data_IF_173977554168
#
_entry.id   IF_173977554168
#
_cell.length_a   1.000
_cell.length_b   1.000
_cell.length_c   1.000
_cell.angle_alpha   90.00
_cell.angle_beta   90.00
_cell.angle_gamma   90.00
#
_symmetry.space_group_name_H-M   'P 1'
#
loop_
_entity.id
_entity.type
_entity.pdbx_description
1 polymer ?
#
# COMPACT_ATOMS: atom_id res chain seq x y z
N UNK A 1 9.85 21.41 -20.59
CA UNK A 1 8.63 20.37 -20.44
C UNK A 1 8.08 19.70 -18.90
N UNK A 2 7.57 20.02 -19.01
CA UNK A 2 6.51 19.24 -18.18
C UNK A 2 6.70 17.53 -17.92
N UNK A 3 7.32 16.84 -16.63
CA UNK A 3 6.90 15.85 -16.98
C UNK A 3 6.11 14.78 -17.05
N UNK A 4 5.01 15.15 -16.83
CA UNK A 4 3.54 14.66 -16.90
C UNK A 4 3.05 14.15 -18.45
N UNK A 5 3.44 15.32 -19.06
CA UNK A 5 3.64 15.68 -20.92
C UNK A 5 4.70 14.57 -21.43
N UNK A 6 5.88 14.19 -20.86
CA UNK A 6 6.67 13.72 -21.32
C UNK A 6 6.03 12.08 -21.11
N UNK A 7 5.09 11.45 -19.98
CA UNK A 7 5.31 10.27 -19.41
C UNK A 7 3.47 9.75 -20.24
N UNK A 8 3.24 11.05 -20.76
CA UNK A 8 1.69 11.34 -21.30
C UNK A 8 1.58 10.49 -22.55
N UNK A 9 3.25 11.55 -23.57
CA UNK A 9 3.42 10.71 -24.85
C UNK A 9 3.93 9.31 -25.13
N UNK A 10 4.78 8.97 -23.94
CA UNK A 10 5.36 7.80 -23.87
C UNK A 10 3.89 6.82 -23.47
N UNK A 11 3.37 6.60 -23.14
CA UNK A 11 1.58 5.72 -22.83
C UNK A 11 0.79 5.70 -23.65
N UNK A 12 0.83 7.23 -24.36
CA UNK A 12 0.21 6.82 -25.51
C UNK A 12 0.83 5.94 -26.81
N UNK A 13 2.45 6.35 -26.89
CA UNK A 13 3.05 5.43 -27.86
C UNK A 13 3.10 3.91 -27.35
N UNK A 14 2.82 3.35 -25.91
CA UNK A 14 2.84 1.78 -25.66
C UNK A 14 1.03 1.59 -25.62
N UNK A 15 0.60 2.94 -26.57
CA UNK A 15 -1.48 2.16 -26.61
C UNK A 15 -1.98 1.98 -25.39
N UNK A 16 -1.62 2.79 -24.25
CA UNK A 16 -2.00 2.67 -22.73
C UNK A 16 -2.97 4.01 -22.70
N UNK A 17 -4.08 4.48 -23.29
CA UNK A 17 -4.53 5.57 -23.14
C UNK A 17 -5.32 6.20 -22.20
N UNK A 18 -5.76 5.16 -21.68
CA UNK A 18 -6.19 4.97 -20.03
C UNK A 18 -5.64 6.16 -19.26
N UNK A 19 -4.22 5.68 -19.22
CA UNK A 19 -2.90 5.48 -18.31
C UNK A 19 -2.67 6.79 -18.43
N UNK A 20 -1.85 6.98 -20.18
CA UNK A 20 -2.31 8.66 -20.57
C UNK A 20 -3.10 9.38 -20.04
N UNK A 21 -3.98 9.55 -20.42
CA UNK A 21 -5.73 10.29 -19.77
C UNK A 21 -5.02 10.64 -17.89
N UNK A 22 -4.79 9.91 -17.47
CA UNK A 22 -4.82 9.95 -16.24
C UNK A 22 -3.69 10.84 -15.47
N UNK A 23 -2.30 10.30 -16.33
CA UNK A 23 -1.31 11.01 -16.29
C UNK A 23 -1.22 12.47 -16.79
N UNK A 24 -2.04 12.93 -17.64
CA UNK A 24 -1.77 14.17 -17.88
C UNK A 24 -3.33 14.87 -17.02
N UNK A 25 -4.14 14.23 -16.15
CA UNK A 25 -4.55 14.99 -14.98
C UNK A 25 -3.95 14.92 -13.86
N UNK A 26 -3.21 14.38 -14.11
CA UNK A 26 -2.62 14.34 -12.39
C UNK A 26 -1.48 15.11 -11.95
N UNK A 27 -1.76 15.98 -10.80
CA UNK A 27 -0.39 17.29 -10.62
C UNK A 27 0.51 16.74 -10.54
N UNK A 28 0.93 15.58 -10.80
CA UNK A 28 2.32 14.80 -10.28
C UNK A 28 2.74 14.81 -8.59
N UNK A 29 3.83 14.35 -7.93
CA UNK A 29 4.22 14.34 -6.93
C UNK A 29 4.20 15.85 -6.41
N UNK A 30 3.76 16.10 -5.25
CA UNK A 30 4.08 17.62 -4.62
C UNK A 30 5.62 17.01 -4.25
N UNK A 31 6.47 18.17 -4.68
CA UNK A 31 8.12 18.51 -4.19
C UNK A 31 7.99 18.61 -2.41
N UNK A 32 9.13 18.07 -2.18
CA UNK A 32 9.26 17.93 -0.60
C UNK A 32 9.80 19.17 -0.35
N UNK A 33 9.10 20.40 -0.22
CA UNK A 33 9.40 22.02 0.29
C UNK A 33 8.58 22.50 1.44
N UNK A 34 8.39 23.39 2.30
CA UNK A 34 7.63 24.22 3.19
C UNK A 34 6.14 24.63 3.00
N UNK A 35 6.00 24.93 1.38
CA UNK A 35 4.63 25.10 1.03
C UNK A 35 3.91 23.68 0.86
N UNK A 36 4.61 22.58 0.40
CA UNK A 36 4.07 21.23 0.78
C UNK A 36 3.43 20.73 2.07
N UNK A 37 4.85 21.23 2.87
CA UNK A 37 4.65 21.11 4.42
C UNK A 37 3.27 21.66 4.58
N UNK A 38 3.01 23.25 4.41
CA UNK A 38 2.41 24.16 5.10
C UNK A 38 0.96 23.09 4.71
N UNK A 39 0.68 23.10 3.39
CA UNK A 39 -0.40 22.37 2.53
C UNK A 39 -0.93 21.13 2.98
N UNK A 40 -0.07 20.40 3.68
CA UNK A 40 -0.16 18.87 3.86
C UNK A 40 -1.05 18.88 5.59
N UNK A 41 -0.14 19.81 6.51
CA UNK A 41 -0.51 20.56 8.07
C UNK A 41 -1.94 21.01 7.67
N UNK A 42 -2.34 21.80 6.54
CA UNK A 42 -3.65 22.53 6.58
C UNK A 42 -5.18 21.30 6.50
N UNK A 43 -4.34 20.45 5.63
CA UNK A 43 -5.61 19.46 5.32
C UNK A 43 -5.39 18.24 6.11
N UNK A 44 -4.29 17.77 7.02
CA UNK A 44 -4.05 16.72 8.08
C UNK A 44 -3.43 17.30 9.28
N UNK A 45 -4.69 17.63 9.69
CA UNK A 45 -3.79 18.08 11.43
C UNK A 45 -2.91 16.87 12.32
N UNK A 46 -2.00 17.54 12.84
CA UNK A 46 -1.49 16.53 13.31
C UNK A 46 -2.08 15.78 14.27
N UNK A 47 -2.12 14.68 14.52
CA UNK A 47 -2.24 13.41 15.60
C UNK A 47 -1.49 12.91 16.29
N UNK A 48 -1.22 12.89 17.65
CA UNK A 48 -0.38 11.64 18.17
C UNK A 48 -0.76 10.28 17.39
N UNK A 49 0.50 9.54 17.48
CA UNK A 49 0.29 8.31 17.62
C UNK A 49 -0.62 7.81 17.77
N UNK A 50 -1.61 6.44 17.67
CA UNK A 50 -1.77 5.59 18.65
C UNK A 50 -1.46 5.10 19.51
N UNK A 51 -1.49 5.74 21.20
CA UNK A 51 -1.09 4.93 22.34
C UNK A 51 -1.31 3.77 22.30
N UNK A 52 -0.63 2.43 22.19
CA UNK A 52 -0.73 0.95 22.53
C UNK A 52 -1.20 1.57 23.88
N UNK A 53 -2.05 -0.07 23.85
CA UNK A 53 -2.24 0.01 25.32
C UNK A 53 -1.01 -0.37 26.27
N UNK A 54 -0.99 0.14 27.51
CA UNK A 54 0.40 -0.45 28.51
C UNK A 54 -0.08 -1.57 29.11
N UNK A 55 -1.29 -1.75 28.81
CA UNK A 55 -2.05 -3.42 29.51
C UNK A 55 -0.97 -4.04 28.94
N UNK A 56 0.16 -5.19 29.27
CA UNK A 56 -0.08 -6.19 29.53
C UNK A 56 -1.26 -7.11 29.25
N UNK A 57 -1.73 -7.67 28.39
CA UNK A 57 -2.74 -8.57 28.28
C UNK A 57 -1.46 -9.69 28.94
N UNK A 58 -2.05 -9.98 30.20
CA UNK A 58 -2.09 -11.50 30.34
C UNK A 58 -3.00 -12.87 29.49
N UNK A 59 -2.75 -12.26 28.71
CA UNK A 59 -3.48 -13.66 27.33
C UNK A 59 -3.01 -14.41 27.78
N UNK A 60 -3.07 -15.92 28.16
CA UNK A 60 -2.59 -17.04 27.95
C UNK A 60 -1.94 -17.50 26.53
N UNK A 61 -0.77 -18.00 26.60
CA UNK A 61 0.07 -18.00 25.48
C UNK A 61 -1.18 -18.90 24.13
N UNK A 62 -1.63 -18.64 23.20
CA UNK A 62 -2.64 -19.28 22.18
C UNK A 62 -1.91 -20.48 21.71
N UNK A 63 -2.08 -21.76 21.88
CA UNK A 63 -1.11 -22.77 21.80
C UNK A 63 -2.12 -23.81 20.83
N UNK A 64 -1.75 -23.67 19.45
CA UNK A 64 -2.40 -24.36 18.22
C UNK A 64 -1.42 -25.70 18.05
N UNK A 65 -2.12 -26.75 17.95
CA UNK A 65 -1.58 -27.97 17.66
C UNK A 65 -0.77 -27.60 15.96
N UNK A 66 0.03 -28.18 15.87
CA UNK A 66 1.19 -28.23 14.24
C UNK A 66 -0.06 -28.59 13.72
N UNK A 67 -0.53 -29.87 13.67
CA UNK A 67 -1.33 -30.83 12.64
C UNK A 67 -2.71 -30.24 12.36
N UNK A 68 -3.53 -29.11 13.43
CA UNK A 68 -4.59 -28.54 13.02
C UNK A 68 -3.94 -27.43 12.17
N UNK A 69 -2.66 -26.40 12.52
CA UNK A 69 -2.41 -25.38 11.34
C UNK A 69 -1.72 -25.97 10.00
N UNK A 70 -1.77 -27.06 10.37
CA UNK A 70 -1.12 -27.67 8.47
C UNK A 70 -2.06 -28.07 7.76
N UNK A 71 -3.11 -28.94 8.50
CA UNK A 71 -4.54 -28.99 7.82
C UNK A 71 -5.16 -27.80 7.53
N UNK A 72 -5.14 -26.71 8.24
CA UNK A 72 -5.99 -25.16 7.53
C UNK A 72 -5.16 -24.60 6.76
N UNK A 73 -4.00 -24.48 6.42
CA UNK A 73 -3.00 -24.21 5.55
C UNK A 73 -2.97 -25.14 4.10
N UNK A 74 -3.33 -26.24 4.94
CA UNK A 74 -3.31 -27.30 3.24
C UNK A 74 -4.90 -27.14 2.98
N UNK A 75 -5.76 -26.25 3.48
CA UNK A 75 -7.10 -26.20 2.78
C UNK A 75 -7.35 -24.96 1.89
N UNK A 76 -6.55 -24.27 1.58
CA UNK A 76 -6.91 -23.28 1.37
C UNK A 76 -6.27 -23.29 -0.21
N UNK A 77 -6.81 -23.36 -1.47
CA UNK A 77 -7.17 -23.25 -2.82
C UNK A 77 -5.33 -23.63 -3.65
N UNK A 78 -5.13 -24.38 -4.15
CA UNK A 78 -3.84 -23.73 -4.71
C UNK A 78 -3.37 -23.44 -5.34
N UNK A 79 -2.40 -21.93 -5.62
CA UNK A 79 -2.07 -21.64 -6.38
C UNK A 79 -2.74 -19.92 -6.08
N UNK A 80 -3.27 -19.87 -4.41
CA UNK A 80 -3.54 -18.52 -4.37
C UNK A 80 -2.17 -18.11 -3.51
N UNK A 81 -0.89 -18.66 -3.00
CA UNK A 81 0.30 -18.33 -2.22
C UNK A 81 1.09 -17.78 -3.07
N UNK A 82 2.01 -17.06 -2.59
CA UNK A 82 2.96 -16.39 -3.41
C UNK A 82 4.56 -17.44 -3.26
N UNK A 83 4.30 -18.28 -2.67
CA UNK A 83 5.91 -19.24 -2.60
C UNK A 83 5.66 -20.58 -3.39
N UNK A 84 6.67 -20.77 -3.89
CA UNK A 84 7.50 -22.09 -5.16
C UNK A 84 6.78 -22.92 -4.86
N UNK A 85 6.28 -23.26 -3.03
CA UNK A 85 5.43 -24.74 -3.15
C UNK A 85 3.76 -24.99 -2.87
N UNK A 86 3.30 -23.40 -2.90
CA UNK A 86 1.92 -23.06 -2.85
C UNK A 86 1.31 -23.08 -1.21
N UNK A 87 2.42 -23.09 -0.02
CA UNK A 87 2.05 -22.97 0.78
C UNK A 87 2.25 -21.65 0.92
#
# INVERSE_FOLDING_TARGET
>A
MNTNIKQCLRKFADGHFTVAVKVLGSSGVAPYNEDAMKVLEEKHPYRPPPSAPTTMFVEAPLAAKIDIVLKCIQSFPKGTSCGRDGL
#
